data_IF_261911213577
#
_entry.id   IF_261911213577
#
_cell.length_a   1.000
_cell.length_b   1.000
_cell.length_c   1.000
_cell.angle_alpha   90.00
_cell.angle_beta   90.00
_cell.angle_gamma   90.00
#
_symmetry.space_group_name_H-M   'P 1'
#
loop_
_entity.id
_entity.type
_entity.pdbx_description
1 polymer ?
#
# COMPACT_ATOMS: atom_id res chain seq x y z
N UNK A 1 0.23 -13.86 -4.53
CA UNK A 1 0.03 -13.09 -5.00
C UNK A 1 0.77 -12.61 -6.79
N UNK A 2 0.21 -12.13 -7.67
CA UNK A 2 0.81 -11.66 -8.71
C UNK A 2 1.43 -10.32 -9.07
N UNK A 3 2.50 -10.39 -9.46
CA UNK A 3 3.01 -9.12 -9.42
C UNK A 3 3.64 -9.04 -10.77
N UNK A 4 3.86 -7.66 -11.89
CA UNK A 4 4.04 -7.57 -13.20
C UNK A 4 5.28 -6.89 -13.28
N UNK A 5 6.01 -6.89 -14.47
CA UNK A 5 7.20 -6.24 -15.02
C UNK A 5 6.68 -5.55 -15.62
N UNK A 6 7.09 -4.06 -15.94
CA UNK A 6 7.15 -2.97 -16.79
C UNK A 6 8.23 -2.13 -17.12
N UNK A 7 8.20 -2.19 -18.56
CA UNK A 7 10.19 -1.72 -19.42
C UNK A 7 9.61 -0.95 -20.37
N UNK A 8 10.58 -0.31 -20.46
CA UNK A 8 10.61 0.54 -21.83
C UNK A 8 11.24 0.30 -23.15
N UNK A 9 11.97 -1.22 -22.62
CA UNK A 9 12.90 -1.79 -23.34
C UNK A 9 13.91 -0.68 -23.82
N UNK A 10 14.21 0.04 -23.77
CA UNK A 10 15.62 1.68 -23.71
C UNK A 10 16.72 1.41 -22.98
N UNK A 11 16.46 0.76 -21.80
CA UNK A 11 17.63 0.64 -21.16
C UNK A 11 17.29 -1.02 -20.47
N UNK A 12 18.25 -1.17 -19.45
CA UNK A 12 17.73 -2.71 -18.79
C UNK A 12 17.41 -2.11 -17.01
N UNK A 13 16.40 -1.17 -17.40
CA UNK A 13 15.64 -0.28 -16.55
C UNK A 13 14.49 -0.76 -16.38
N UNK A 14 13.48 -1.15 -15.18
CA UNK A 14 12.45 -2.07 -14.88
C UNK A 14 11.63 -1.24 -13.91
N UNK A 15 10.26 -1.84 -13.83
CA UNK A 15 9.45 -1.27 -12.98
C UNK A 15 8.48 -2.53 -12.31
N UNK A 16 8.90 -3.15 -11.21
CA UNK A 16 8.21 -3.81 -10.62
C UNK A 16 6.59 -3.15 -10.14
N UNK A 17 5.53 -4.10 -10.14
CA UNK A 17 3.75 -3.57 -9.93
C UNK A 17 3.65 -4.51 -9.38
N UNK A 18 3.32 -4.31 -7.80
CA UNK A 18 2.56 -5.45 -7.10
C UNK A 18 1.61 -4.88 -6.29
N UNK A 19 0.59 -5.92 -5.78
CA UNK A 19 -0.20 -5.01 -4.33
C UNK A 19 0.52 -5.21 -3.23
N UNK A 20 1.10 -4.58 -2.60
CA UNK A 20 1.51 -4.49 -1.07
C UNK A 20 0.53 -4.78 -0.19
N UNK A 21 0.78 -5.91 0.63
CA UNK A 21 -0.14 -6.50 1.23
C UNK A 21 0.53 -6.18 3.09
N UNK A 22 -0.42 -5.19 3.74
CA UNK A 22 0.05 -4.99 5.51
C UNK A 22 -1.14 -5.75 5.96
N UNK A 23 -0.20 -6.81 6.28
CA UNK A 23 -2.17 -7.82 7.55
C UNK A 23 -1.29 -7.15 9.22
N UNK A 24 -2.44 -6.39 9.79
CA UNK A 24 -1.83 -6.02 11.25
C UNK A 24 -2.77 -6.93 11.87
N UNK A 25 -1.91 -7.25 13.30
CA UNK A 25 -2.98 -8.48 14.10
C UNK A 25 -3.26 -8.00 15.42
N UNK A 26 -4.47 -8.02 16.27
CA UNK A 26 -4.56 -7.74 17.77
C UNK A 26 -4.64 -6.43 18.08
N UNK A 27 -4.53 -5.42 16.92
CA UNK A 27 -3.81 -3.93 17.09
C UNK A 27 -5.97 -3.56 17.90
N UNK A 28 -4.80 -2.58 18.97
CA UNK A 28 -5.71 -2.42 19.97
C UNK A 28 -5.87 -0.48 20.21
N UNK A 29 -5.13 -0.34 19.43
CA UNK A 29 -5.00 1.71 19.34
C UNK A 29 -5.88 1.91 18.22
N UNK A 30 -5.85 3.27 17.68
CA UNK A 30 -6.52 4.22 16.74
C UNK A 30 -6.06 3.52 15.47
N UNK A 31 -6.53 3.22 14.50
CA UNK A 31 -6.11 2.71 13.43
C UNK A 31 -5.51 3.99 12.69
N UNK A 32 -5.83 5.58 13.34
CA UNK A 32 -4.66 6.70 12.74
C UNK A 32 -3.40 6.19 12.30
N UNK A 33 -2.99 5.65 13.85
CA UNK A 33 -1.67 5.45 14.51
C UNK A 33 -1.11 4.72 12.96
N UNK A 34 -1.49 3.65 12.95
CA UNK A 34 -0.98 2.95 11.45
C UNK A 34 -1.22 3.25 10.48
N UNK A 35 -2.38 4.09 9.55
CA UNK A 35 -2.48 4.73 8.39
C UNK A 35 -1.76 6.47 8.65
N UNK A 36 -1.38 6.98 9.46
CA UNK A 36 -0.78 8.17 9.43
C UNK A 36 1.11 7.90 8.74
N UNK A 37 1.57 6.96 9.33
CA UNK A 37 2.67 6.43 8.70
C UNK A 37 2.71 5.91 7.32
N UNK A 38 1.96 4.83 7.12
CA UNK A 38 1.56 4.46 5.74
C UNK A 38 1.28 5.53 4.94
N UNK A 39 0.51 6.86 5.06
CA UNK A 39 0.15 7.85 4.00
C UNK A 39 2.05 8.49 4.18
N UNK A 40 2.32 8.61 4.70
CA UNK A 40 3.76 9.30 5.30
C UNK A 40 4.48 8.75 4.44
N UNK A 41 4.71 7.55 4.18
CA UNK A 41 5.85 6.46 3.28
C UNK A 41 5.32 6.48 1.84
N UNK A 42 3.28 6.71 1.34
CA UNK A 42 3.11 7.08 -0.02
C UNK A 42 3.82 8.11 -0.36
N UNK A 43 3.57 9.10 0.32
CA UNK A 43 3.47 10.84 -0.28
C UNK A 43 5.07 10.57 -0.66
N UNK A 44 6.17 9.80 -0.13
CA UNK A 44 7.38 9.81 -0.33
C UNK A 44 8.01 9.02 -1.64
N UNK A 45 7.10 7.65 -1.59
CA UNK A 45 7.28 6.85 -2.51
C UNK A 45 6.07 6.95 -3.88
N UNK A 46 5.17 6.97 -3.47
CA UNK A 46 4.04 6.52 -4.48
C UNK A 46 3.22 7.90 -4.80
N UNK A 47 4.21 9.24 -4.70
CA UNK A 47 3.19 10.48 -4.63
C UNK A 47 2.41 10.77 -6.14
N UNK A 48 2.47 9.65 -7.07
CA UNK A 48 1.29 9.79 -8.28
C UNK A 48 0.21 8.76 -7.95
N UNK A 49 0.31 7.64 -6.94
CA UNK A 49 -0.61 7.03 -6.47
C UNK A 49 -1.82 8.03 -5.16
N UNK A 50 -1.57 8.93 -4.55
CA UNK A 50 -1.95 9.96 -3.45
C UNK A 50 -2.58 11.14 -4.50
N UNK A 51 -1.70 11.61 -5.29
CA UNK A 51 -1.98 12.99 -6.33
C UNK A 51 -3.13 12.78 -6.86
N UNK A 52 -3.36 11.74 -7.78
CA UNK A 52 -4.04 11.80 -8.37
C UNK A 52 -5.30 10.67 -7.87
N UNK A 53 -6.43 11.75 -8.82
CA UNK A 53 -7.75 11.50 -8.28
C UNK A 53 -8.56 10.32 -8.06
N UNK A 54 -7.59 9.96 -9.38
CA UNK A 54 -8.33 8.26 -10.28
C UNK A 54 -7.74 7.17 -9.26
N UNK A 55 -6.67 7.36 -8.79
CA UNK A 55 -5.49 6.15 -8.47
C UNK A 55 -5.82 6.18 -7.08
N UNK A 56 -5.94 7.38 -6.24
CA UNK A 56 -5.84 7.71 -5.02
C UNK A 56 -7.00 6.57 -4.11
N UNK A 57 -7.88 6.21 -5.06
CA UNK A 57 -9.00 5.62 -4.24
C UNK A 57 -8.63 4.28 -4.34
N UNK A 58 -7.83 3.78 -5.12
CA UNK A 58 -7.15 2.28 -5.52
C UNK A 58 -6.51 1.58 -3.61
N UNK A 59 -6.17 2.59 -2.55
CA UNK A 59 -5.76 2.35 -1.36
C UNK A 59 -7.02 2.04 -0.53
N UNK A 60 -7.06 0.46 0.19
CA UNK A 60 -8.12 -0.18 0.20
C UNK A 60 -7.47 -0.83 1.41
N UNK A 61 -8.15 -0.61 2.62
CA UNK A 61 -8.50 -1.35 4.00
C UNK A 61 -9.64 -1.83 4.26
N UNK A 62 -9.17 -3.25 5.11
CA UNK A 62 -10.56 -4.14 5.89
C UNK A 62 -10.28 -4.35 6.93
N UNK A 63 -10.94 -3.94 8.24
CA UNK A 63 -11.26 -4.53 9.57
C UNK A 63 -12.04 -5.32 9.79
N UNK A 64 -11.23 -6.61 10.37
CA UNK A 64 -12.13 -7.61 11.37
C UNK A 64 -11.97 -7.03 13.08
N UNK A 65 -13.06 -7.15 13.35
CA UNK A 65 -12.94 -6.98 15.20
C UNK A 65 -13.19 -7.71 16.30
N UNK A 66 -11.83 -7.93 17.03
CA UNK A 66 -12.02 -9.25 17.60
C UNK A 66 -12.72 -8.74 19.07
N UNK A 67 -13.10 -9.70 19.47
CA UNK A 67 -13.60 -10.44 21.11
C UNK A 67 -12.83 -9.28 22.24
N UNK A 68 -11.65 -9.38 22.16
CA UNK A 68 -10.72 -8.70 22.98
C UNK A 68 -10.71 -7.43 22.99
N UNK A 69 -11.34 -6.31 22.03
CA UNK A 69 -11.38 -4.77 22.28
C UNK A 69 -9.94 -4.61 21.34
N UNK A 70 -9.48 -5.30 20.33
CA UNK A 70 -8.55 -5.60 19.15
C UNK A 70 -9.30 -5.70 18.06
N UNK A 71 -8.93 -5.33 16.73
CA UNK A 71 -8.86 -5.41 15.63
C UNK A 71 -7.75 -6.03 14.27
N UNK A 72 -8.18 -6.81 13.90
CA UNK A 72 -7.37 -7.23 12.57
C UNK A 72 -7.54 -6.33 11.42
N UNK A 73 -6.19 -5.82 10.93
CA UNK A 73 -6.05 -4.71 9.71
C UNK A 73 -5.73 -5.44 8.58
N UNK A 74 -6.01 -5.34 7.40
CA UNK A 74 -5.74 -5.94 5.84
C UNK A 74 -5.64 -4.29 5.39
N UNK A 75 -4.52 -4.09 4.81
CA UNK A 75 -4.31 -2.90 3.87
C UNK A 75 -3.88 -3.27 2.49
N UNK A 76 -4.38 -2.92 1.06
CA UNK A 76 -3.98 -3.73 -0.06
C UNK A 76 -3.68 -2.47 -0.44
N UNK A 77 -2.50 -2.11 -1.17
CA UNK A 77 -2.08 -1.10 -1.75
C UNK A 77 -1.17 -1.46 -3.23
N UNK A 78 -1.97 -1.09 -4.23
CA UNK A 78 -1.07 -1.09 -5.73
C UNK A 78 0.16 -0.32 -5.51
N UNK A 79 1.50 -0.66 -5.67
CA UNK A 79 2.62 -0.12 -5.61
C UNK A 79 3.52 -0.39 -6.93
N UNK A 80 4.65 0.69 -7.25
CA UNK A 80 5.89 0.35 -8.10
C UNK A 80 7.16 0.57 -7.78
N UNK A 81 7.83 -0.01 -8.33
CA UNK A 81 9.26 0.18 -8.01
C UNK A 81 10.35 0.02 -8.78
N UNK A 82 10.85 1.20 -9.04
CA UNK A 82 11.68 1.06 -10.53
C UNK A 82 12.89 0.52 -9.92
N UNK A 83 13.80 -0.06 -10.43
CA UNK A 83 15.36 -0.32 -10.47
C UNK A 83 15.90 0.02 -12.08
N UNK A 84 16.97 0.82 -11.78
CA UNK A 84 18.09 1.19 -12.45
C UNK A 84 18.80 0.46 -13.20
#
# INVERSE_FOLDING_TARGET
ESGGIETTGESPSFLYRYNLVLFVMDFTESIDNIMLPVMAWLYRNQPDLLLNPEKNKSIKFSTAINDDDSADILLEIPVWERVI
#
